data_IF_417459998826
#
_entry.id   IF_417459998826
#
_cell.length_a   1.000
_cell.length_b   1.000
_cell.length_c   1.000
_cell.angle_alpha   90.00
_cell.angle_beta   90.00
_cell.angle_gamma   90.00
#
_symmetry.space_group_name_H-M   'P 1'
#
loop_
_entity.id
_entity.type
_entity.pdbx_description
1 polymer ?
#
# COMPACT_ATOMS: atom_id res chain seq x y z
N UNK A 1 -0.92 -19.77 -39.20
CA UNK A 1 0.19 -20.34 -37.85
C UNK A 1 -0.61 -19.47 -37.34
N UNK A 2 -1.68 -19.70 -36.24
CA UNK A 2 -1.93 -18.78 -34.97
C UNK A 2 -0.71 -19.70 -33.63
N UNK A 3 0.13 -18.68 -33.16
CA UNK A 3 0.37 -19.46 -31.74
C UNK A 3 -0.34 -18.46 -31.02
N UNK A 4 -1.10 -19.28 -30.40
CA UNK A 4 -1.61 -18.54 -28.57
C UNK A 4 -0.64 -18.64 -27.68
N UNK A 5 0.00 -18.05 -26.95
CA UNK A 5 0.31 -18.11 -25.74
C UNK A 5 -0.50 -18.01 -24.66
N UNK A 6 -0.85 -18.80 -23.88
CA UNK A 6 -1.46 -18.56 -22.67
C UNK A 6 -0.60 -18.52 -21.37
N UNK A 7 -0.54 -17.24 -20.81
CA UNK A 7 0.08 -16.85 -19.74
C UNK A 7 -0.46 -17.05 -18.46
N UNK A 8 -0.55 -18.09 -17.55
CA UNK A 8 -1.65 -17.75 -16.51
C UNK A 8 -0.87 -17.46 -15.79
N UNK A 9 -2.23 -16.31 -14.84
CA UNK A 9 -1.56 -15.05 -13.74
C UNK A 9 -0.82 -16.00 -12.85
N UNK A 10 0.21 -15.95 -12.34
CA UNK A 10 1.21 -16.24 -11.30
C UNK A 10 0.19 -15.20 -10.22
N UNK A 11 -0.17 -16.23 -8.95
CA UNK A 11 -0.39 -15.09 -7.72
C UNK A 11 0.61 -13.98 -7.88
N UNK A 12 0.26 -12.57 -7.33
CA UNK A 12 0.88 -11.68 -7.54
C UNK A 12 2.04 -11.80 -6.05
N UNK A 13 3.30 -10.77 -6.21
CA UNK A 13 4.75 -10.84 -4.95
C UNK A 13 3.26 -10.58 -3.96
N UNK A 14 3.33 -10.03 -3.90
CA UNK A 14 1.80 -8.96 -2.55
C UNK A 14 1.45 -9.86 -2.07
N UNK A 15 0.29 -11.02 -2.82
CA UNK A 15 -0.58 -11.81 -2.47
C UNK A 15 -0.24 -13.12 -1.30
N UNK A 16 1.27 -13.36 -2.00
CA UNK A 16 1.97 -14.41 -1.52
C UNK A 16 2.74 -13.97 -0.56
N UNK A 17 3.12 -12.92 -0.08
CA UNK A 17 3.60 -12.37 1.27
C UNK A 17 2.64 -12.27 1.96
N UNK A 18 1.31 -11.57 2.02
CA UNK A 18 0.54 -11.61 2.56
C UNK A 18 -0.24 -12.56 3.17
N UNK A 19 -0.49 -14.06 2.47
CA UNK A 19 -0.63 -15.80 2.65
C UNK A 19 0.45 -15.69 3.61
N UNK A 20 1.47 -15.80 3.04
CA UNK A 20 2.72 -16.54 4.10
C UNK A 20 2.36 -15.89 5.54
N UNK A 21 2.06 -14.24 5.62
CA UNK A 21 2.19 -13.92 6.82
C UNK A 21 1.14 -14.17 7.61
N UNK A 22 -0.25 -14.32 6.68
CA UNK A 22 -2.10 -14.58 7.88
C UNK A 22 -1.34 -16.13 8.02
N UNK A 23 -0.65 -17.09 7.52
CA UNK A 23 -0.98 -18.10 7.57
C UNK A 23 0.16 -18.49 9.30
N UNK A 24 1.22 -17.62 8.95
CA UNK A 24 1.72 -17.71 10.18
C UNK A 24 0.81 -17.25 11.58
N UNK A 25 0.34 -16.05 11.48
CA UNK A 25 -0.65 -15.60 12.16
C UNK A 25 -1.72 -16.23 12.47
N UNK A 26 -1.97 -17.08 11.96
CA UNK A 26 -2.64 -18.13 12.51
C UNK A 26 -2.66 -19.43 13.01
N UNK A 27 -1.10 -19.61 12.26
CA UNK A 27 -0.40 -20.64 13.54
C UNK A 27 -0.39 -20.55 14.77
N UNK A 28 0.17 -19.22 14.66
CA UNK A 28 0.48 -18.63 16.30
C UNK A 28 -1.00 -18.19 17.03
N UNK A 29 -1.87 -17.51 16.67
CA UNK A 29 -2.76 -17.87 17.39
C UNK A 29 -3.89 -19.33 17.58
N UNK A 30 -3.48 -19.96 16.93
CA UNK A 30 -4.17 -21.11 17.17
C UNK A 30 -3.02 -21.35 18.61
N UNK A 31 -1.66 -21.46 18.51
CA UNK A 31 -0.92 -22.12 19.82
C UNK A 31 -1.36 -21.59 20.87
N UNK A 32 -1.84 -20.57 20.72
CA UNK A 32 -2.09 -19.32 22.45
C UNK A 32 -3.52 -19.82 22.62
N UNK A 33 -4.42 -21.09 22.22
CA UNK A 33 -5.23 -21.00 23.05
C UNK A 33 -5.52 -22.18 24.18
N UNK A 34 -4.37 -22.86 24.05
CA UNK A 34 -3.98 -24.31 25.05
C UNK A 34 -4.10 -23.55 26.44
N UNK A 35 -3.52 -22.66 27.25
CA UNK A 35 -3.38 -22.32 28.67
C UNK A 35 -3.74 -21.00 29.00
N UNK A 36 -3.96 -20.76 30.60
CA UNK A 36 -4.10 -19.95 31.01
C UNK A 36 -3.13 -18.64 31.12
N UNK A 37 -3.00 -17.42 30.19
CA UNK A 37 -2.44 -16.35 29.89
C UNK A 37 -2.00 -15.85 31.38
N UNK A 38 -1.04 -15.82 31.45
CA UNK A 38 -0.04 -14.97 32.39
C UNK A 38 0.95 -14.14 32.37
N UNK A 39 0.83 -13.11 33.16
CA UNK A 39 1.88 -11.96 32.43
C UNK A 39 3.06 -12.54 31.89
N UNK A 40 4.22 -13.65 32.15
CA UNK A 40 4.80 -14.33 31.30
C UNK A 40 4.27 -14.94 30.13
N UNK A 41 3.50 -15.51 30.32
CA UNK A 41 2.46 -16.02 28.47
C UNK A 41 2.64 -14.83 27.77
N UNK A 42 2.38 -13.35 27.97
CA UNK A 42 2.49 -12.34 27.33
C UNK A 42 3.39 -12.07 26.86
N UNK A 43 4.80 -12.31 27.81
CA UNK A 43 5.89 -11.72 27.18
C UNK A 43 6.39 -12.84 26.14
N UNK A 44 6.21 -14.25 26.33
CA UNK A 44 6.35 -15.02 25.19
C UNK A 44 5.66 -15.02 23.94
N UNK A 45 4.15 -14.43 24.30
CA UNK A 45 3.50 -14.99 22.93
C UNK A 45 3.75 -13.32 22.04
N UNK A 46 4.72 -12.38 22.70
CA UNK A 46 4.70 -11.16 22.03
C UNK A 46 6.10 -10.97 21.06
N UNK A 47 7.02 -11.64 22.00
CA UNK A 47 8.46 -12.07 21.29
C UNK A 47 7.83 -12.93 20.23
N UNK A 48 7.14 -14.30 19.82
CA UNK A 48 7.12 -14.54 19.07
C UNK A 48 6.37 -14.13 17.85
N UNK A 49 5.46 -13.15 18.37
CA UNK A 49 4.82 -12.08 17.10
C UNK A 49 6.08 -11.31 16.00
N UNK A 50 6.94 -11.08 16.95
CA UNK A 50 7.93 -10.24 16.61
C UNK A 50 8.88 -10.34 16.02
N UNK A 51 9.22 -11.78 15.86
CA UNK A 51 10.14 -12.70 15.24
C UNK A 51 9.29 -13.25 13.89
N UNK A 52 7.73 -13.34 14.02
CA UNK A 52 6.91 -13.48 13.00
C UNK A 52 6.80 -12.42 11.99
N UNK A 53 6.79 -10.84 12.40
CA UNK A 53 6.86 -10.26 11.96
C UNK A 53 7.97 -9.45 11.33
N UNK A 54 9.17 -9.53 11.75
CA UNK A 54 10.54 -9.51 11.21
C UNK A 54 10.61 -10.34 9.85
N UNK A 55 10.55 -11.60 10.08
CA UNK A 55 10.80 -12.47 9.02
C UNK A 55 9.66 -12.51 8.19
N UNK A 56 8.77 -11.10 8.05
CA UNK A 56 7.68 -10.56 6.93
C UNK A 56 7.92 -9.46 6.67
N UNK A 57 9.52 -8.69 6.30
CA UNK A 57 9.22 -7.49 6.14
C UNK A 57 9.23 -6.56 7.25
N UNK A 58 8.68 -6.33 8.00
CA UNK A 58 8.24 -5.72 8.81
C UNK A 58 9.16 -5.15 9.66
N UNK A 59 9.51 -3.57 9.68
CA UNK A 59 10.51 -2.81 9.89
C UNK A 59 11.21 -3.04 11.60
N UNK A 60 11.62 -3.27 12.41
CA UNK A 60 11.93 -3.31 13.67
C UNK A 60 11.19 -2.22 14.60
N UNK A 61 11.46 -0.94 14.13
CA UNK A 61 10.27 -0.12 14.56
C UNK A 61 9.10 -0.04 14.95
N UNK A 62 8.40 -0.81 13.70
CA UNK A 62 6.81 -0.90 13.67
C UNK A 62 6.81 -2.23 14.49
N UNK A 63 7.34 -2.80 14.52
CA UNK A 63 7.61 -4.53 15.27
C UNK A 63 7.42 -4.15 16.70
N UNK A 64 7.96 -3.33 17.02
CA UNK A 64 8.49 -2.64 18.62
C UNK A 64 7.31 -2.22 18.90
N UNK A 65 6.62 -0.84 18.36
CA UNK A 65 5.67 -0.07 18.64
C UNK A 65 4.11 -1.31 18.52
N UNK A 66 4.02 -2.52 17.38
CA UNK A 66 2.83 -3.49 17.74
C UNK A 66 3.43 -3.86 19.04
N UNK A 67 4.53 -4.47 19.41
CA UNK A 67 4.39 -4.90 20.58
C UNK A 67 4.37 -4.30 21.93
N UNK A 68 4.31 -2.88 21.83
CA UNK A 68 3.99 -2.03 23.12
C UNK A 68 2.93 -1.61 23.47
N UNK A 69 1.89 -1.70 21.83
CA UNK A 69 0.50 -1.38 22.20
C UNK A 69 -0.24 -2.64 22.71
N UNK A 70 0.41 -3.85 22.14
CA UNK A 70 -0.17 -5.46 22.75
C UNK A 70 -0.28 -5.75 23.97
N UNK A 71 0.94 -5.42 24.52
CA UNK A 71 1.61 -5.32 25.73
C UNK A 71 0.58 -4.92 26.44
N UNK A 72 0.64 -3.44 26.23
CA UNK A 72 -0.31 -2.72 26.86
C UNK A 72 -1.79 -3.03 27.25
N UNK A 73 -2.19 -3.79 25.95
CA UNK A 73 -3.99 -3.95 25.68
C UNK A 73 -3.90 -5.39 26.52
N UNK A 74 -2.91 -6.33 26.80
CA UNK A 74 -2.97 -7.61 27.00
C UNK A 74 -2.68 -7.65 28.57
N UNK A 75 -1.99 -6.84 29.12
CA UNK A 75 -1.21 -6.61 30.33
C UNK A 75 -2.78 -6.93 31.24
N UNK A 76 -2.53 -7.27 32.09
CA UNK A 76 -3.93 -6.85 34.06
C UNK A 76 -5.01 -7.30 32.98
N UNK A 77 -5.38 -7.78 31.81
CA UNK A 77 -6.53 -8.89 31.20
C UNK A 77 -6.76 -10.11 32.10
N UNK A 78 -7.81 -10.40 32.89
CA UNK A 78 -7.50 -11.56 33.23
C UNK A 78 -8.52 -12.87 32.12
N UNK A 79 -7.87 -13.19 30.95
CA UNK A 79 -8.62 -14.22 30.06
C UNK A 79 -8.63 -15.03 30.59
N UNK A 80 -10.20 -16.03 31.22
CA UNK A 80 -10.77 -16.98 31.48
C UNK A 80 -10.63 -18.50 30.50
N UNK A 81 -10.41 -19.87 31.41
CA UNK A 81 -9.65 -20.75 30.30
C UNK A 81 -11.50 -20.83 29.58
N UNK A 82 -12.73 -20.54 29.64
CA UNK A 82 -13.77 -20.50 28.61
C UNK A 82 -13.37 -19.24 27.23
N UNK A 83 -12.67 -18.19 27.43
CA UNK A 83 -12.84 -17.79 26.46
C UNK A 83 -11.92 -17.72 25.52
N UNK A 84 -12.42 -17.43 24.31
CA UNK A 84 -11.94 -17.28 22.88
C UNK A 84 -10.71 -16.77 23.10
N UNK A 85 -9.27 -17.20 23.68
CA UNK A 85 -8.26 -16.64 23.73
C UNK A 85 -7.64 -16.10 22.14
N UNK A 86 -7.72 -16.78 21.18
CA UNK A 86 -7.47 -16.03 19.57
C UNK A 86 -8.19 -15.34 19.34
N UNK A 87 -9.76 -15.17 19.65
CA UNK A 87 -10.50 -13.89 19.12
C UNK A 87 -9.94 -12.45 19.90
N UNK A 88 -9.67 -12.94 21.39
CA UNK A 88 -8.85 -11.79 22.10
C UNK A 88 -7.70 -11.00 21.43
N UNK A 89 -6.83 -11.64 21.21
CA UNK A 89 -5.38 -11.66 20.77
C UNK A 89 -5.48 -11.16 19.18
N UNK A 90 -6.36 -11.72 18.62
CA UNK A 90 -6.25 -11.04 16.65
C UNK A 90 -6.95 -10.18 16.82
N UNK A 91 -8.27 -9.39 17.89
CA UNK A 91 -8.79 -8.20 17.94
C UNK A 91 -7.65 -6.98 18.85
N UNK A 92 -6.77 -7.44 19.51
CA UNK A 92 -5.87 -6.87 20.16
C UNK A 92 -4.58 -6.48 19.00
N UNK A 93 -4.47 -6.98 18.42
CA UNK A 93 -3.36 -7.20 16.77
C UNK A 93 -4.01 -6.49 15.65
N UNK A 94 -5.11 -6.26 15.83
CA UNK A 94 -6.16 -5.76 14.83
C UNK A 94 -6.18 -4.39 14.72
N UNK A 95 -6.41 -3.94 15.88
CA UNK A 95 -6.55 -2.38 16.62
C UNK A 95 -4.85 -1.87 16.59
N UNK A 96 -3.86 -2.53 17.34
CA UNK A 96 -2.69 -2.17 17.24
C UNK A 96 -1.88 -1.75 15.57
N UNK A 97 -2.36 -2.68 14.85
CA UNK A 97 -1.60 -2.62 13.27
C UNK A 97 -2.85 -1.36 12.99
N UNK A 98 -4.07 -1.10 13.21
CA UNK A 98 -4.47 -0.23 12.58
C UNK A 98 -4.65 1.31 13.43
N UNK A 99 -3.62 1.19 14.43
CA UNK A 99 -3.40 2.68 15.36
C UNK A 99 -1.90 3.12 14.79
N UNK A 100 -1.23 1.89 14.14
CA UNK A 100 0.02 2.45 13.36
C UNK A 100 0.05 2.55 11.70
N UNK A 101 -1.58 1.90 11.04
CA UNK A 101 -1.74 2.22 9.90
C UNK A 101 -3.05 3.45 9.50
N UNK A 102 -2.61 3.98 10.88
CA UNK A 102 -3.84 4.91 10.95
C UNK A 102 -3.07 6.24 9.93
N UNK A 103 -3.49 6.97 9.24
CA UNK A 103 -3.10 8.35 8.95
C UNK A 103 -3.93 9.12 8.51
N UNK A 104 -3.88 10.55 8.87
CA UNK A 104 -4.72 11.36 8.12
C UNK A 104 -5.53 11.16 6.57
N UNK A 105 -6.85 11.23 7.05
CA UNK A 105 -7.42 10.55 5.60
C UNK A 105 -7.69 11.81 5.11
N UNK A 106 -6.97 12.06 3.15
CA UNK A 106 -6.89 13.04 2.43
C UNK A 106 -8.18 12.90 1.83
N UNK A 107 -9.43 13.22 1.87
CA UNK A 107 -10.18 13.42 1.13
C UNK A 107 -9.56 14.18 -0.57
N UNK A 108 -9.26 13.03 -1.47
CA UNK A 108 -8.75 13.62 -2.73
C UNK A 108 -9.65 14.71 -3.51
N UNK A 109 -10.86 13.99 -3.64
CA UNK A 109 -11.73 14.63 -4.28
C UNK A 109 -12.33 15.72 -4.37
N UNK A 110 -12.43 15.95 -2.48
CA UNK A 110 -13.10 17.61 -2.09
C UNK A 110 -11.29 18.32 -2.27
N UNK A 111 -10.26 18.13 -1.98
CA UNK A 111 -9.20 18.57 -2.29
C UNK A 111 -9.26 19.17 -3.91
N UNK A 112 -9.67 18.64 -5.12
CA UNK A 112 -9.52 18.47 -6.73
C UNK A 112 -10.50 19.58 -6.95
N UNK A 113 -12.02 19.85 -5.95
CA UNK A 113 -12.88 20.54 -6.42
C UNK A 113 -12.32 21.71 -5.89
N UNK A 114 -11.75 22.07 -5.32
CA UNK A 114 -11.16 23.50 -4.00
C UNK A 114 -10.34 24.45 -5.67
N UNK A 115 -10.04 23.85 -6.55
CA UNK A 115 -8.92 24.31 -7.44
C UNK A 115 -8.74 23.94 -8.65
N UNK A 116 -8.87 25.04 -10.13
CA UNK A 116 -8.31 24.58 -11.52
C UNK A 116 -7.37 25.02 -12.02
N UNK A 117 -6.52 24.34 -12.60
CA UNK A 117 -6.33 23.22 -12.30
C UNK A 117 -5.54 22.15 -11.10
N UNK A 118 -6.08 21.29 -10.42
CA UNK A 118 -5.17 20.86 -9.03
C UNK A 118 -4.46 19.71 -9.74
N UNK A 119 -3.28 20.29 -9.50
CA UNK A 119 -2.14 19.58 -10.08
C UNK A 119 -1.40 18.33 -8.80
N UNK A 120 -0.95 16.88 -9.36
CA UNK A 120 -0.81 15.99 -8.39
C UNK A 120 0.82 15.90 -9.22
N UNK A 121 1.78 15.75 -8.26
CA UNK A 121 2.63 15.33 -8.73
C UNK A 121 3.10 14.13 -7.86
N UNK A 122 3.47 13.14 -8.64
CA UNK A 122 4.24 11.94 -8.58
C UNK A 122 5.92 11.63 -8.38
N UNK A 123 6.27 11.69 -6.96
CA UNK A 123 8.05 11.71 -6.98
C UNK A 123 8.08 10.58 -6.45
N UNK A 124 9.51 10.01 -6.49
CA UNK A 124 9.96 8.69 -5.86
C UNK A 124 10.94 8.27 -6.82
N UNK A 125 11.60 6.99 -6.23
CA UNK A 125 12.59 6.30 -7.07
C UNK A 125 11.90 5.47 -8.15
N UNK A 126 12.97 4.95 -9.11
CA UNK A 126 12.68 4.17 -10.10
C UNK A 126 12.17 2.50 -9.97
N UNK A 127 11.20 1.92 -10.19
CA UNK A 127 10.45 1.06 -9.91
C UNK A 127 9.47 0.74 -9.39
N UNK A 128 9.28 1.94 -8.19
CA UNK A 128 8.34 2.19 -7.56
C UNK A 128 6.56 2.08 -7.84
N UNK A 129 6.48 2.31 -9.41
CA UNK A 129 5.21 1.62 -9.85
C UNK A 129 4.62 3.48 -9.89
N UNK A 130 5.27 4.13 -9.96
CA UNK A 130 4.45 6.19 -10.15
C UNK A 130 3.97 5.61 -11.70
N UNK A 131 4.30 5.57 -12.64
CA UNK A 131 3.90 5.55 -13.62
C UNK A 131 2.61 4.78 -14.00
N UNK A 132 2.38 3.69 -13.68
CA UNK A 132 1.31 2.94 -13.56
C UNK A 132 0.57 3.43 -12.33
N UNK A 133 0.76 4.03 -11.23
CA UNK A 133 -0.41 4.82 -10.32
C UNK A 133 -0.89 6.10 -11.11
N UNK A 134 -0.04 6.98 -12.05
CA UNK A 134 -0.34 8.15 -12.30
C UNK A 134 -1.37 7.56 -13.45
N UNK A 135 -1.55 6.48 -14.28
CA UNK A 135 -2.58 6.23 -15.01
C UNK A 135 -3.71 5.27 -14.01
N UNK A 136 -3.61 4.71 -13.22
CA UNK A 136 -4.31 4.38 -12.56
C UNK A 136 -5.67 5.64 -11.72
N UNK A 137 -4.51 6.43 -11.15
CA UNK A 137 -5.65 7.47 -10.68
C UNK A 137 -6.15 8.22 -11.71
N UNK A 138 -5.77 8.49 -12.81
CA UNK A 138 -6.03 9.41 -13.78
C UNK A 138 -7.60 8.84 -14.60
N UNK A 139 -7.50 7.44 -14.90
CA UNK A 139 -8.46 6.62 -14.91
C UNK A 139 -9.94 6.70 -13.80
N UNK A 140 -9.33 6.38 -12.99
CA UNK A 140 -10.11 6.67 -11.64
C UNK A 140 -10.95 7.95 -11.47
N UNK A 141 -10.42 9.25 -11.80
CA UNK A 141 -10.89 10.70 -11.81
C UNK A 141 -11.67 10.68 -13.27
N UNK A 142 -11.27 10.36 -14.23
CA UNK A 142 -11.47 10.42 -15.93
C UNK A 142 -13.36 9.44 -15.69
N UNK A 143 -13.30 8.64 -14.45
CA UNK A 143 -14.86 7.79 -14.25
C UNK A 143 -15.41 8.36 -13.69
N UNK A 144 -15.19 8.93 -12.76
CA UNK A 144 -15.81 10.15 -11.79
C UNK A 144 -15.96 11.21 -12.40
N UNK A 145 -15.59 11.59 -13.44
CA UNK A 145 -16.19 12.75 -14.13
C UNK A 145 -15.71 14.25 -14.72
N UNK A 146 -14.02 13.88 -14.10
CA UNK A 146 -13.31 14.95 -14.13
C UNK A 146 -12.21 15.06 -15.65
N UNK A 147 -12.17 15.95 -15.55
CA UNK A 147 -11.51 16.06 -17.31
C UNK A 147 -9.78 16.01 -16.71
N UNK A 148 -8.59 15.17 -17.47
CA UNK A 148 -7.86 14.91 -17.09
C UNK A 148 -6.50 14.86 -18.21
N UNK A 149 -5.49 15.46 -17.36
CA UNK A 149 -4.44 15.66 -18.60
C UNK A 149 -3.12 14.97 -17.62
N UNK A 150 -2.31 14.09 -18.65
CA UNK A 150 -1.01 13.57 -18.04
C UNK A 150 0.16 14.76 -18.55
N UNK A 151 0.94 14.60 -17.49
CA UNK A 151 2.55 15.11 -17.77
C UNK A 151 3.98 14.51 -18.33
N UNK A 152 4.21 14.24 -19.69
CA UNK A 152 5.46 13.14 -19.12
C UNK A 152 6.72 14.04 -18.88
N UNK A 153 6.65 14.61 -17.27
CA UNK A 153 7.97 15.59 -17.12
C UNK A 153 9.32 14.58 -16.64
N UNK A 154 8.93 12.96 -16.69
CA UNK A 154 10.11 11.89 -16.64
C UNK A 154 10.66 11.98 -17.94
N UNK A 155 11.54 12.98 -18.31
CA UNK A 155 12.03 13.42 -19.57
C UNK A 155 13.51 12.69 -19.76
N UNK A 156 14.27 11.95 -18.57
CA UNK A 156 15.79 11.30 -18.15
C UNK A 156 15.74 9.56 -18.28
N UNK A 157 14.79 9.41 -18.10
CA UNK A 157 14.67 7.91 -17.94
C UNK A 157 13.87 7.20 -19.56
N UNK A 158 15.18 6.66 -20.36
CA UNK A 158 14.55 5.79 -21.46
C UNK A 158 13.11 4.98 -21.39
N UNK A 159 12.06 5.60 -22.17
CA UNK A 159 11.10 4.72 -22.24
C UNK A 159 9.85 5.03 -21.75
N UNK A 160 10.35 5.84 -20.49
CA UNK A 160 9.38 6.89 -19.59
C UNK A 160 7.95 7.36 -20.39
N UNK A 161 8.26 8.07 -21.25
CA UNK A 161 7.75 8.95 -22.10
C UNK A 161 6.46 8.68 -22.95
N UNK A 162 6.88 7.26 -23.41
CA UNK A 162 6.48 6.13 -24.04
C UNK A 162 5.47 5.31 -23.29
N UNK A 163 5.82 5.03 -22.03
CA UNK A 163 5.07 3.89 -21.34
C UNK A 163 4.05 5.04 -20.74
N UNK A 164 4.11 5.86 -20.18
CA UNK A 164 3.18 6.71 -19.75
C UNK A 164 2.00 7.06 -21.04
N UNK A 165 2.63 7.30 -22.00
CA UNK A 165 1.49 7.53 -23.46
C UNK A 165 0.82 6.17 -23.89
N UNK A 166 1.39 4.99 -23.43
CA UNK A 166 0.85 4.17 -23.54
C UNK A 166 -0.01 3.44 -22.76
N UNK A 167 -0.22 3.74 -21.51
CA UNK A 167 -1.12 4.07 -20.88
C UNK A 167 -2.31 4.92 -20.95
N UNK A 168 -2.11 6.16 -21.29
CA UNK A 168 -3.10 7.20 -21.60
C UNK A 168 -3.62 6.87 -22.34
N UNK A 169 -3.08 6.32 -24.03
CA UNK A 169 -3.63 5.70 -25.13
C UNK A 169 -4.99 5.03 -24.62
N UNK A 170 -4.55 3.94 -24.04
CA UNK A 170 -5.43 2.87 -23.31
C UNK A 170 -6.78 3.32 -22.56
N UNK A 171 -6.51 4.23 -22.08
CA UNK A 171 -7.35 4.94 -21.07
C UNK A 171 -8.29 6.20 -21.44
N UNK A 172 -7.81 6.57 -23.11
CA UNK A 172 -8.04 7.98 -23.62
C UNK A 172 -7.67 9.40 -22.69
N UNK A 173 -6.65 9.11 -22.05
CA UNK A 173 -6.47 10.18 -21.81
C UNK A 173 -5.28 10.97 -22.32
N UNK A 174 -4.88 12.39 -22.60
CA UNK A 174 -4.34 13.20 -23.25
C UNK A 174 -3.17 13.29 -22.48
N UNK A 175 -1.56 12.86 -23.04
CA UNK A 175 -0.21 13.51 -22.56
C UNK A 175 -0.10 14.47 -23.67
N UNK A 176 0.65 15.34 -22.52
CA UNK A 176 1.76 16.36 -22.96
C UNK A 176 2.62 16.23 -22.77
N UNK A 177 4.16 15.87 -23.95
CA UNK A 177 5.31 15.59 -23.69
C UNK A 177 6.45 16.91 -24.88
N UNK A 178 7.56 16.13 -24.25
CA UNK A 178 8.68 16.57 -25.06
C UNK A 178 9.42 15.76 -25.35
N UNK A 179 10.01 16.19 -26.44
CA UNK A 179 11.39 15.49 -26.85
C UNK A 179 12.53 14.43 -25.46
N UNK A 180 12.87 13.50 -25.35
CA UNK A 180 13.44 12.96 -24.41
C UNK A 180 14.96 14.33 -24.26
N UNK A 181 15.17 13.86 -22.96
CA UNK A 181 16.35 14.84 -22.61
C UNK A 181 15.90 16.42 -22.13
N UNK A 182 14.55 16.84 -22.96
CA UNK A 182 14.04 18.02 -22.92
C UNK A 182 13.59 18.31 -20.85
N UNK A 183 13.19 19.76 -21.08
CA UNK A 183 13.10 20.33 -19.63
C UNK A 183 11.93 19.72 -18.72
N UNK A 184 12.00 19.17 -17.61
CA UNK A 184 10.97 18.47 -17.23
C UNK A 184 9.95 19.89 -16.73
N UNK A 185 10.27 20.41 -16.77
CA UNK A 185 9.73 21.74 -16.21
C UNK A 185 8.32 22.73 -17.32
N UNK A 186 9.56 22.40 -18.54
CA UNK A 186 8.72 23.15 -19.34
C UNK A 186 7.05 21.97 -19.81
N UNK A 187 7.56 20.85 -19.44
CA UNK A 187 6.39 20.05 -19.89
C UNK A 187 5.43 20.38 -18.91
N UNK A 188 6.02 20.31 -17.66
CA UNK A 188 4.78 20.51 -16.51
C UNK A 188 4.28 21.93 -17.02
N UNK A 189 4.89 22.69 -17.01
CA UNK A 189 4.27 24.61 -17.44
C UNK A 189 3.11 24.06 -18.55
N UNK A 190 3.37 23.52 -20.05
CA UNK A 190 2.68 23.26 -20.82
C UNK A 190 0.90 22.46 -20.12
N UNK A 191 1.85 21.40 -19.79
CA UNK A 191 0.53 20.48 -19.49
C UNK A 191 -0.57 21.77 -18.03
N UNK A 192 0.05 22.43 -17.86
CA UNK A 192 -0.63 23.48 -16.70
C UNK A 192 -1.43 24.33 -17.48
N UNK A 193 -0.68 25.05 -18.62
CA UNK A 193 -1.40 25.65 -19.55
C UNK A 193 -2.29 25.20 -20.58
N UNK A 194 -2.29 24.08 -20.64
CA UNK A 194 -3.67 22.99 -21.39
C UNK A 194 -4.28 22.70 -20.88
N UNK A 195 -4.69 22.69 -19.24
CA UNK A 195 -5.27 22.12 -18.46
C UNK A 195 -6.26 22.96 -18.32
#
# INVERSE_FOLDING_TARGET
>A
MILQLWIKSSESRSERMFNSLKSRLDTFLQSVNQKAISDKDIDSIVFELELILLQNDVSIKVTEEIKEILKKDLSGKKIGLLDNKKAFIEGSLKEAVKEILSSEKIDLIEKIKTKKPFVIMFVGFNGTGKTTTIAKLGNILKKKGFSVVFSASDTFRAGSIEQLEKHAENIGIKTIKHRYGGDPAAVAFDAIKHA
#
